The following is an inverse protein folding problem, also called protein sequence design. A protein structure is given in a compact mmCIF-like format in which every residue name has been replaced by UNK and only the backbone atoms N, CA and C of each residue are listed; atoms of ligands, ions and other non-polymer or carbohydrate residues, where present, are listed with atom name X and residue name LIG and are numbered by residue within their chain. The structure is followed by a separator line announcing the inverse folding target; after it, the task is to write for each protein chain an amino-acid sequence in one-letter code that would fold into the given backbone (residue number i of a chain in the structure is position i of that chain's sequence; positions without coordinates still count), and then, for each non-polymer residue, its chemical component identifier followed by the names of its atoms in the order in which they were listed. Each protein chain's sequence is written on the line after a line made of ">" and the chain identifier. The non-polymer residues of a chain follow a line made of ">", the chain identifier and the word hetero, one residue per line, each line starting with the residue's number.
data_IF_496618426589
#
_entry.id   IF_496618426589
#
_cell.length_a   1.000
_cell.length_b   1.000
_cell.length_c   1.000
_cell.angle_alpha   90.00
_cell.angle_beta   90.00
_cell.angle_gamma   90.00
#
_symmetry.space_group_name_H-M   'P 1'
#
loop_
_entity.id
_entity.type
_entity.pdbx_description
1 polymer ?
#
# COMPACT_ATOMS: atom_id res chain seq x y z
N UNK A 1 21.52 -14.42 10.43
CA UNK A 1 19.88 -13.18 10.72
C UNK A 1 19.83 -12.74 9.23
N UNK A 2 18.91 -13.53 8.84
CA UNK A 2 18.14 -13.21 7.56
C UNK A 2 17.03 -11.73 8.11
N UNK A 3 17.65 -10.50 7.78
CA UNK A 3 16.96 -9.48 8.16
C UNK A 3 16.40 -8.96 6.66
N UNK A 4 14.90 -9.08 6.50
CA UNK A 4 14.77 -9.42 5.23
C UNK A 4 14.20 -7.72 4.40
N UNK A 5 15.38 -7.33 4.51
CA UNK A 5 16.36 -5.76 3.71
C UNK A 5 16.53 -6.53 2.14
N UNK A 6 15.65 -5.95 1.33
CA UNK A 6 16.39 -6.51 -0.06
C UNK A 6 14.88 -7.69 -0.52
N UNK A 7 14.00 -8.05 0.34
CA UNK A 7 12.76 -8.78 -0.26
C UNK A 7 11.83 -7.43 -0.66
N UNK A 8 11.20 -8.11 -2.19
CA UNK A 8 10.11 -6.88 -2.62
C UNK A 8 9.40 -6.17 -1.15
N UNK A 9 8.88 -5.38 -1.76
CA UNK A 9 7.58 -5.00 -0.46
C UNK A 9 6.65 -5.93 -1.03
N UNK A 10 6.06 -6.56 0.28
CA UNK A 10 5.07 -7.75 0.02
C UNK A 10 3.52 -7.32 0.66
N UNK A 11 3.72 -5.62 1.24
CA UNK A 11 2.78 -5.04 1.31
C UNK A 11 2.00 -3.99 0.48
N UNK A 12 0.50 -4.32 -0.02
CA UNK A 12 -0.28 -2.87 -0.82
C UNK A 12 -0.13 -1.54 0.18
N UNK A 13 -0.92 -0.39 -0.72
CA UNK A 13 -1.44 0.44 0.23
C UNK A 13 -2.25 0.39 1.52
N UNK A 14 -3.20 -0.42 1.38
CA UNK A 14 -4.50 -1.07 2.15
C UNK A 14 -3.34 -1.21 3.76
N UNK A 15 -2.67 -2.20 3.57
CA UNK A 15 -2.31 -2.34 5.27
C UNK A 15 -1.46 -1.58 5.85
N UNK A 16 -0.80 -0.29 4.80
CA UNK A 16 -0.60 1.09 5.48
C UNK A 16 -1.85 1.81 6.26
N UNK A 17 -2.80 1.90 5.27
CA UNK A 17 -4.13 2.33 5.86
C UNK A 17 -4.12 2.10 7.29
N UNK A 18 -4.28 0.30 7.47
CA UNK A 18 -4.78 -0.01 8.32
C UNK A 18 -3.85 -0.14 9.06
N UNK A 19 -2.55 -0.31 9.40
CA UNK A 19 -1.61 0.44 9.98
C UNK A 19 -1.95 1.81 10.90
N UNK A 20 -2.04 2.18 9.97
CA UNK A 20 -2.09 4.04 10.42
C UNK A 20 -3.50 3.92 11.39
N UNK A 21 -4.44 3.56 10.70
CA UNK A 21 -5.61 3.46 11.81
C UNK A 21 -5.55 2.55 13.40
N UNK A 22 -4.85 1.68 13.53
CA UNK A 22 -4.20 1.37 14.36
C UNK A 22 -3.13 2.02 14.93
N UNK A 23 -2.45 3.03 14.80
CA UNK A 23 -1.66 3.51 15.31
C UNK A 23 -1.84 5.04 16.10
N UNK A 24 -3.29 5.67 15.87
CA UNK A 24 -3.00 7.02 16.85
C UNK A 24 -2.74 7.62 15.54
N UNK A 25 -2.32 7.74 14.89
CA UNK A 25 -1.50 9.05 13.61
C UNK A 25 -2.52 9.09 12.53
N UNK A 26 -2.67 10.34 12.69
CA UNK A 26 -3.25 11.08 11.20
C UNK A 26 -2.76 11.42 10.64
N UNK A 27 -3.40 10.38 8.87
CA UNK A 27 -2.79 10.87 7.68
C UNK A 27 -3.14 11.95 7.16
N UNK A 28 -2.30 12.60 6.62
CA UNK A 28 -1.98 14.39 6.33
C UNK A 28 -2.29 14.31 4.68
N UNK A 29 -0.94 13.23 4.39
CA UNK A 29 -0.92 12.50 2.92
C UNK A 29 -0.63 11.73 2.64
N UNK A 30 -1.39 10.95 1.71
CA UNK A 30 -1.31 10.03 0.99
C UNK A 30 -2.12 9.26 -0.37
N UNK A 31 -0.72 9.66 -1.44
CA UNK A 31 -0.81 9.86 -2.80
C UNK A 31 0.27 8.69 -3.62
N UNK A 32 -0.22 8.10 -4.73
CA UNK A 32 0.69 7.10 -5.07
C UNK A 32 1.88 8.19 -5.92
N UNK A 33 2.85 7.43 -5.55
CA UNK A 33 4.04 8.27 -6.56
C UNK A 33 4.01 7.93 -8.14
N UNK A 34 3.82 6.38 -8.43
CA UNK A 34 3.33 5.87 -9.86
C UNK A 34 2.34 4.77 -10.10
N UNK A 35 1.46 4.72 -11.03
CA UNK A 35 0.25 3.73 -10.71
C UNK A 35 0.66 3.37 -12.52
N UNK A 36 0.52 2.02 -12.09
CA UNK A 36 0.22 0.44 -13.48
C UNK A 36 -1.18 1.19 -13.93
N UNK A 37 -1.04 0.99 -15.77
CA UNK A 37 -2.30 0.47 -16.33
C UNK A 37 -2.94 -0.38 -15.97
N UNK A 38 -4.05 -0.10 -15.96
CA UNK A 38 -5.37 -1.09 -16.14
C UNK A 38 -5.22 -2.72 -16.90
N UNK A 39 -4.05 -2.70 -17.92
CA UNK A 39 -3.97 -3.40 -18.50
C UNK A 39 -2.98 -4.73 -17.94
N UNK A 40 -2.38 -3.63 -17.59
CA UNK A 40 -0.89 -4.60 -16.59
C UNK A 40 -1.95 -5.02 -15.41
N UNK A 41 -2.62 -4.18 -14.80
CA UNK A 41 -3.24 -4.53 -13.39
C UNK A 41 -3.91 -5.97 -13.78
N UNK A 42 -4.69 -6.08 -14.76
CA UNK A 42 -5.45 -7.44 -15.10
C UNK A 42 -4.64 -8.39 -15.68
N UNK A 43 -3.51 -7.85 -16.16
CA UNK A 43 -2.93 -9.44 -16.76
C UNK A 43 -1.97 -9.66 -15.46
N UNK A 44 -1.46 -9.11 -14.57
CA UNK A 44 -0.89 -9.73 -13.33
C UNK A 44 -1.71 -10.29 -12.30
N UNK A 45 -2.64 -10.10 -12.27
CA UNK A 45 -3.72 -9.77 -11.17
C UNK A 45 -4.16 -11.68 -10.90
N UNK A 46 -4.39 -12.65 -12.10
CA UNK A 46 -4.51 -14.42 -11.82
C UNK A 46 -3.15 -14.85 -11.40
N UNK A 47 -1.79 -14.43 -11.44
CA UNK A 47 -0.48 -14.48 -10.89
C UNK A 47 -0.33 -14.37 -9.60
N UNK A 48 -1.33 -12.89 -8.98
CA UNK A 48 -0.74 -12.76 -7.56
C UNK A 48 -0.75 -14.35 -6.30
N UNK A 49 -0.49 -14.02 -5.31
CA UNK A 49 -0.89 -14.51 -4.10
C UNK A 49 -2.15 -14.13 -3.75
N UNK A 50 -3.03 -15.16 -3.05
CA UNK A 50 -4.90 -14.99 -2.86
C UNK A 50 -5.13 -13.35 -2.10
N UNK A 51 -4.04 -13.13 -1.01
CA UNK A 51 -4.12 -11.71 -0.45
C UNK A 51 -3.98 -10.50 -1.07
N UNK A 52 -3.48 -10.79 -2.45
CA UNK A 52 -3.33 -9.38 -3.43
C UNK A 52 -4.34 -9.45 -4.38
N UNK A 53 -5.04 -10.48 -5.35
CA UNK A 53 -6.26 -11.14 -5.65
C UNK A 53 -7.40 -10.27 -5.41
N UNK A 54 -7.80 -10.17 -4.45
CA UNK A 54 -8.90 -9.50 -3.61
C UNK A 54 -8.81 -7.81 -3.09
N UNK A 55 -7.74 -6.93 -3.53
CA UNK A 55 -7.61 -6.00 -3.61
C UNK A 55 -7.82 -5.12 -4.77
N UNK A 56 -8.94 -3.95 -4.43
CA UNK A 56 -9.65 -2.82 -5.18
C UNK A 56 -8.34 -2.79 -6.55
N UNK A 57 -8.88 -2.64 -8.01
CA UNK A 57 -8.35 -2.01 -9.18
C UNK A 57 -6.99 -1.05 -8.89
N UNK A 58 -7.69 -0.23 -8.18
CA UNK A 58 -7.05 1.02 -7.93
C UNK A 58 -6.06 0.91 -6.61
N UNK A 59 -6.17 0.06 -5.97
CA UNK A 59 -4.93 -0.10 -3.89
C UNK A 59 -3.59 -1.06 -5.45
N UNK A 60 -4.22 -1.97 -5.96
CA UNK A 60 -3.43 -2.86 -6.48
C UNK A 60 -2.47 -1.76 -7.74
N UNK A 61 -2.70 -0.91 -8.18
CA UNK A 61 -2.41 0.18 -9.15
C UNK A 61 -0.80 0.81 -8.58
N UNK A 62 -1.09 0.68 -7.55
CA UNK A 62 -0.41 1.49 -6.83
C UNK A 62 1.33 1.13 -6.75
N UNK A 63 2.10 1.40 -7.30
CA UNK A 63 3.53 1.07 -7.85
C UNK A 63 4.45 1.42 -6.69
N UNK A 64 4.23 2.44 -6.24
CA UNK A 64 4.67 3.60 -5.21
C UNK A 64 3.80 4.46 -4.47
N UNK A 65 4.04 5.14 -2.97
CA UNK A 65 3.45 5.90 -2.16
C UNK A 65 4.09 6.94 -1.53
N UNK A 66 3.61 8.05 -1.61
CA UNK A 66 3.75 9.03 0.18
C UNK A 66 3.00 8.77 0.41
N UNK A 67 3.74 8.69 1.89
CA UNK A 67 2.64 8.38 3.41
C UNK A 67 3.12 9.51 4.11
N UNK A 68 2.39 10.55 4.66
CA UNK A 68 2.51 11.41 5.66
C UNK A 68 1.87 11.65 6.58
N UNK A 69 2.27 11.29 7.97
CA UNK A 69 1.40 11.18 9.09
C UNK A 69 1.83 11.99 10.09
N UNK A 70 1.15 12.64 11.09
CA UNK A 70 1.20 13.09 12.21
C UNK A 70 0.84 12.82 13.43
N UNK A 71 1.04 13.15 14.96
CA UNK A 71 0.47 12.65 15.77
C UNK A 71 -0.57 13.65 16.29
N UNK A 72 -2.01 13.43 16.86
CA UNK A 72 -2.91 14.42 16.59
C UNK A 72 -2.57 15.04 17.43
N UNK A 73 -2.88 16.45 17.12
CA UNK A 73 -2.59 17.49 18.54
C UNK A 73 -4.15 17.53 19.61
N UNK A 74 -3.42 17.21 20.91
CA UNK A 74 -4.63 17.19 21.74
C UNK A 74 -5.23 18.14 22.09
N UNK A 75 -6.42 18.32 21.68
CA UNK A 75 -7.43 19.42 21.64
C UNK A 75 -7.41 19.95 23.20
#
# INVERSE_FOLDING_TARGET
>A
MYSEKGVPNRLRVNAYRDAVAQSGLEILTLKPTLLASPDDVCAVRPELATPFKDLSEEDLSWLGFWLVCRKPIAQ
#
